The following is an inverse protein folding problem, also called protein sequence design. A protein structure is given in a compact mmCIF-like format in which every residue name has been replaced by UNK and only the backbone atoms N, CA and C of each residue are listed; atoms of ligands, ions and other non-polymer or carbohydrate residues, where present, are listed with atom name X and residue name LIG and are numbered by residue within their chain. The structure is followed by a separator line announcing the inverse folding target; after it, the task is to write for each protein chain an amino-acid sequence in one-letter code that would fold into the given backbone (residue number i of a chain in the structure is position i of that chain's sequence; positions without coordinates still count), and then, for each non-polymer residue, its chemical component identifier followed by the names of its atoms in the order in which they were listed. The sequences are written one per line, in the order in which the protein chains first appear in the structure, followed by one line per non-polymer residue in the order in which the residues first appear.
data_IF_091038416884
#
_entry.id   IF_091038416884
#
_cell.length_a   1.000
_cell.length_b   1.000
_cell.length_c   1.000
_cell.angle_alpha   90.00
_cell.angle_beta   90.00
_cell.angle_gamma   90.00
#
_symmetry.space_group_name_H-M   'P 1'
#
loop_
_entity.id
_entity.type
_entity.pdbx_description
1 polymer ?
#
# COMPACT_ATOMS: atom_id res chain seq x y z
N UNK A 1 9.88 -4.75 2.20
CA UNK A 1 11.16 -4.13 1.52
C UNK A 1 11.22 -2.79 1.80
N UNK A 2 9.87 -1.64 1.69
CA UNK A 2 9.96 -0.69 2.52
C UNK A 2 10.75 -0.22 3.49
N UNK A 3 10.41 -1.73 4.34
CA UNK A 3 11.47 -1.20 5.97
C UNK A 3 13.30 -2.11 5.88
N UNK A 4 13.55 -2.59 4.68
CA UNK A 4 14.64 -3.24 4.91
C UNK A 4 15.36 -4.37 4.94
N UNK A 5 14.03 -5.44 5.14
CA UNK A 5 14.22 -6.17 5.95
C UNK A 5 14.57 -7.80 4.55
N UNK A 6 14.82 -7.07 3.39
CA UNK A 6 15.43 -7.54 2.48
C UNK A 6 16.81 -8.02 2.11
N UNK A 7 17.10 -6.55 2.72
CA UNK A 7 18.84 -6.48 2.79
C UNK A 7 19.10 -7.30 3.97
N UNK A 8 20.41 -7.62 3.93
CA UNK A 8 21.49 -8.45 5.01
C UNK A 8 22.16 -7.31 5.90
N UNK A 9 22.02 -6.14 5.45
CA UNK A 9 22.12 -5.02 6.28
C UNK A 9 21.70 -4.37 7.22
N UNK A 10 20.29 -4.83 7.46
CA UNK A 10 19.25 -4.52 8.04
C UNK A 10 18.87 -4.12 9.38
N UNK A 11 18.84 -2.87 9.98
CA UNK A 11 18.94 -2.78 10.87
C UNK A 11 17.12 -1.70 11.90
N UNK A 12 16.76 -2.87 13.11
CA UNK A 12 15.54 -1.88 12.93
C UNK A 12 15.35 -0.61 13.52
N UNK A 13 16.60 0.44 14.11
CA UNK A 13 16.11 1.57 14.64
C UNK A 13 16.67 2.25 13.32
N UNK A 14 16.90 1.90 11.49
CA UNK A 14 17.07 2.46 11.08
C UNK A 14 16.83 2.65 9.95
N UNK A 15 16.21 3.58 8.72
CA UNK A 15 15.77 3.59 7.63
C UNK A 15 16.72 3.00 6.51
N UNK A 16 16.10 1.93 6.61
CA UNK A 16 17.31 0.94 5.66
C UNK A 16 16.10 0.07 4.42
N UNK A 17 15.49 0.57 3.73
CA UNK A 17 13.98 0.29 2.95
C UNK A 17 14.52 1.09 1.32
N UNK A 18 13.71 0.58 0.45
CA UNK A 18 13.60 1.13 -0.81
C UNK A 18 12.44 1.60 -0.95
N UNK A 19 12.70 2.51 -1.92
CA UNK A 19 11.20 3.58 -2.73
C UNK A 19 10.85 2.20 -3.77
N UNK A 20 9.40 1.95 -3.05
CA UNK A 20 8.89 1.33 -4.37
C UNK A 20 7.07 1.95 -4.92
N UNK A 21 7.26 1.33 -5.92
CA UNK A 21 6.22 1.81 -6.67
C UNK A 21 5.43 1.07 -7.27
N UNK A 22 3.74 1.49 -6.59
CA UNK A 22 2.58 0.83 -7.12
C UNK A 22 2.27 1.50 -8.24
N UNK A 23 1.68 0.40 -9.00
CA UNK A 23 1.03 0.84 -10.79
C UNK A 23 -0.33 0.17 -10.59
N UNK A 24 -1.38 0.54 -10.99
CA UNK A 24 -2.53 -0.14 -11.36
C UNK A 24 -3.43 -0.46 -10.50
N UNK A 25 -3.12 0.42 -9.43
CA UNK A 25 -4.00 0.45 -8.29
C UNK A 25 -5.61 0.19 -7.67
N UNK A 26 -5.88 1.18 -8.86
CA UNK A 26 -7.42 0.85 -9.50
C UNK A 26 -8.07 -0.49 -9.36
N UNK A 27 -7.18 -1.76 -9.79
CA UNK A 27 -7.04 -2.88 -9.86
C UNK A 27 -6.93 -3.61 -8.86
N UNK A 28 -6.94 -3.19 -7.81
CA UNK A 28 -6.97 -4.21 -6.70
C UNK A 28 -7.92 -5.07 -6.31
N UNK A 29 -8.03 -6.54 -5.84
CA UNK A 29 -9.18 -6.68 -5.79
C UNK A 29 -8.89 -6.83 -4.28
N UNK A 30 -10.11 -7.07 -3.49
CA UNK A 30 -10.44 -7.16 -2.24
C UNK A 30 -11.47 -8.60 -2.05
N UNK A 31 -10.91 -9.18 -1.02
CA UNK A 31 -11.07 -10.57 -0.64
C UNK A 31 -13.00 -10.66 0.12
N UNK A 32 -13.48 -11.12 0.03
CA UNK A 32 -15.05 -11.61 0.30
C UNK A 32 -15.97 -10.22 -0.04
N UNK A 33 -16.70 -9.83 1.28
CA UNK A 33 -17.78 -8.58 0.89
C UNK A 33 -16.77 -7.31 1.41
N UNK A 34 -15.13 -7.00 1.75
CA UNK A 34 -14.90 -6.09 2.00
C UNK A 34 -15.06 -4.81 1.30
N UNK A 35 -15.11 -4.86 -0.28
CA UNK A 35 -15.37 -3.69 -0.91
C UNK A 35 -16.36 -2.78 0.05
N UNK A 36 -17.61 -3.45 0.10
CA UNK A 36 -19.18 -2.87 1.16
C UNK A 36 -18.94 -2.84 2.19
N UNK A 37 -18.51 -3.79 2.99
CA UNK A 37 -18.18 -4.26 4.59
C UNK A 37 -16.77 -3.37 4.97
N UNK A 38 -16.21 -3.23 4.75
CA UNK A 38 -15.08 -2.77 5.70
C UNK A 38 -15.04 -0.92 5.19
N UNK A 39 -14.98 -0.42 6.40
CA UNK A 39 -15.20 0.47 6.58
C UNK A 39 -14.37 1.32 7.20
N UNK A 40 -13.63 2.90 6.90
CA UNK A 40 -12.67 3.73 7.20
C UNK A 40 -13.22 4.02 7.83
N UNK A 41 -12.59 4.37 8.80
CA UNK A 41 -13.10 5.29 10.22
C UNK A 41 -12.61 7.05 10.12
N UNK A 42 -12.75 8.55 9.93
CA UNK A 42 -11.97 9.23 10.25
C UNK A 42 -12.28 10.41 11.33
N UNK A 43 -11.56 10.73 12.09
CA UNK A 43 -11.99 11.45 12.94
C UNK A 43 -12.07 13.05 12.58
N UNK A 44 -12.98 14.23 12.63
CA UNK A 44 -12.51 15.45 12.15
C UNK A 44 -12.00 16.55 13.24
N UNK A 45 -11.67 15.61 14.58
CA UNK A 45 -11.32 17.12 15.50
C UNK A 45 -12.56 17.22 16.57
N UNK A 46 -13.62 17.32 16.16
CA UNK A 46 -14.93 17.98 16.31
C UNK A 46 -15.55 16.39 17.40
N UNK A 47 -16.57 17.19 17.97
CA UNK A 47 -17.76 16.81 19.12
C UNK A 47 -18.27 15.67 18.12
N UNK A 48 -18.46 14.79 18.10
CA UNK A 48 -19.34 13.81 16.99
C UNK A 48 -19.00 13.72 15.68
N UNK A 49 -17.77 14.41 15.16
CA UNK A 49 -16.94 14.17 13.80
C UNK A 49 -16.85 13.08 13.14
N UNK A 50 -17.26 12.09 13.57
CA UNK A 50 -16.55 10.41 12.72
C UNK A 50 -17.29 10.64 11.41
N UNK A 51 -16.34 10.58 10.42
CA UNK A 51 -16.81 10.21 9.22
C UNK A 51 -16.19 8.69 8.20
N UNK A 52 -17.24 8.45 7.85
CA UNK A 52 -17.00 6.95 7.12
C UNK A 52 -16.31 6.70 5.74
N UNK A 53 -15.92 5.77 5.25
CA UNK A 53 -15.86 5.66 3.75
C UNK A 53 -16.05 3.93 3.35
N UNK A 54 -16.00 3.50 2.42
CA UNK A 54 -16.15 1.91 2.32
C UNK A 54 -14.64 1.97 0.74
N UNK A 55 -14.02 1.34 0.74
CA UNK A 55 -12.99 0.97 -0.06
C UNK A 55 -13.37 0.91 -1.63
N UNK A 56 -15.34 0.80 -1.97
CA UNK A 56 -15.73 0.78 -3.06
C UNK A 56 -16.33 2.38 -3.34
N UNK A 57 -16.04 3.05 -2.29
CA UNK A 57 -16.57 4.14 -2.77
C UNK A 57 -15.19 5.39 -2.69
N UNK A 58 -13.74 4.54 -2.52
CA UNK A 58 -12.25 5.35 -2.48
C UNK A 58 -11.83 4.96 -3.90
N UNK A 59 -12.46 3.44 -4.49
CA UNK A 59 -12.10 3.30 -5.79
C UNK A 59 -12.74 4.02 -6.54
N UNK A 60 -13.67 4.09 -7.05
CA UNK A 60 -14.83 4.78 -7.69
C UNK A 60 -14.21 6.22 -7.47
N UNK A 61 -13.83 6.65 -6.65
CA UNK A 61 -13.09 8.32 -6.72
C UNK A 61 -12.36 8.90 -7.14
N UNK A 62 -11.67 9.86 -6.80
CA UNK A 62 -10.67 10.41 -7.44
C UNK A 62 -9.29 10.23 -7.56
N UNK A 63 -8.85 9.06 -6.24
CA UNK A 63 -7.51 8.70 -5.34
C UNK A 63 -8.09 7.37 -5.01
N UNK A 64 -7.85 6.58 -6.21
CA UNK A 64 -8.33 4.67 -6.03
C UNK A 64 -6.84 4.59 -5.29
N UNK A 65 -6.05 4.90 -5.29
CA UNK A 65 -4.88 4.58 -4.60
C UNK A 65 -4.69 4.32 -3.14
N UNK A 66 -5.27 5.32 -2.91
CA UNK A 66 -5.92 5.15 -1.24
C UNK A 66 -5.84 3.88 -0.65
N UNK A 67 -7.00 3.06 -1.21
CA UNK A 67 -6.80 1.74 -0.43
C UNK A 67 -5.50 0.92 -0.15
N UNK A 68 -4.78 1.17 -1.00
CA UNK A 68 -3.43 0.13 -1.14
C UNK A 68 -2.48 1.16 -0.01
N UNK A 69 -2.19 2.51 0.13
CA UNK A 69 -1.81 3.80 1.05
C UNK A 69 -2.46 3.07 2.19
N UNK A 70 -3.31 2.98 2.49
CA UNK A 70 -4.33 2.66 4.74
C UNK A 70 -3.91 1.20 4.03
N UNK A 71 -3.89 0.45 3.59
CA UNK A 71 -3.33 -1.19 3.86
C UNK A 71 -2.08 -1.06 4.30
N UNK A 72 -1.12 0.07 3.26
CA UNK A 72 0.36 -0.71 3.66
C UNK A 72 0.97 0.12 5.34
N UNK A 73 -0.01 1.65 5.74
CA UNK A 73 0.03 2.40 6.40
C UNK A 73 0.25 1.79 7.79
N UNK A 74 -0.94 0.83 7.70
CA UNK A 74 -1.44 -0.02 8.92
C UNK A 74 -0.52 -1.18 9.35
N UNK A 75 0.85 -1.73 8.18
CA UNK A 75 1.46 -2.70 8.39
C UNK A 75 2.95 -2.06 8.96
N UNK A 76 3.27 -0.79 8.63
CA UNK A 76 4.66 0.24 9.32
C UNK A 76 3.55 0.79 10.78
N UNK A 77 4.90 0.72 11.23
CA UNK A 77 4.89 1.13 12.87
C UNK A 77 3.99 2.61 12.59
N UNK A 78 4.05 3.22 13.52
CA UNK A 78 3.22 4.32 14.05
C UNK A 78 4.13 5.81 14.79
N UNK A 79 5.06 5.75 14.22
CA UNK A 79 6.09 6.31 14.91
C UNK A 79 7.33 7.35 13.84
N UNK A 80 7.79 8.15 14.34
CA UNK A 80 8.79 9.40 13.13
C UNK A 80 9.69 8.23 12.09
N UNK A 81 10.03 6.99 12.56
CA UNK A 81 10.49 6.14 11.56
C UNK A 81 9.19 5.65 10.52
N UNK A 82 8.35 5.36 11.09
CA UNK A 82 7.42 4.74 10.18
C UNK A 82 6.76 5.72 9.38
N UNK A 83 6.83 6.99 9.71
CA UNK A 83 6.44 8.03 8.85
C UNK A 83 7.45 8.01 7.61
N UNK A 84 8.70 8.49 7.79
CA UNK A 84 9.98 8.31 7.07
C UNK A 84 9.64 7.06 6.19
N UNK A 85 9.21 5.99 6.51
CA UNK A 85 9.33 4.55 5.52
C UNK A 85 8.09 4.79 4.59
N UNK A 86 7.10 5.29 5.08
CA UNK A 86 5.45 5.28 3.64
C UNK A 86 6.07 6.46 3.24
N UNK A 87 6.94 7.79 2.99
CA UNK A 87 7.18 8.40 2.43
C UNK A 87 7.72 8.09 0.72
N UNK A 88 8.64 6.40 1.17
CA UNK A 88 9.12 5.76 0.00
C UNK A 88 8.15 4.96 -0.71
N UNK A 89 6.70 5.05 -0.34
CA UNK A 89 5.50 4.51 -0.98
C UNK A 89 5.20 5.44 -2.28
N UNK A 90 5.32 5.33 -3.31
CA UNK A 90 4.69 5.69 -4.47
C UNK A 90 3.45 4.39 -5.08
N UNK A 91 2.31 5.20 -5.41
CA UNK A 91 1.24 4.57 -5.50
C UNK A 91 0.50 5.15 -6.44
N UNK A 92 -0.04 4.80 -7.60
CA UNK A 92 -0.41 5.46 -8.74
C UNK A 92 -1.68 4.24 -9.47
N UNK A 93 -3.05 5.02 -10.11
CA UNK A 93 -4.12 3.82 -10.15
C UNK A 93 -3.96 3.55 -11.64
N UNK A 94 -2.83 4.47 -12.28
CA UNK A 94 -2.72 3.69 -13.84
C UNK A 94 -1.18 2.86 -13.84
N UNK A 95 -1.41 2.78 -15.20
CA UNK A 95 -0.44 2.08 -15.52
C UNK A 95 1.09 2.63 -15.44
N UNK A 96 1.08 4.22 -15.49
CA UNK A 96 2.03 4.89 -15.92
C UNK A 96 2.52 5.19 -14.68
N UNK A 97 4.04 5.58 -14.48
CA UNK A 97 4.35 6.57 -13.25
C UNK A 97 5.36 7.70 -14.07
N UNK A 98 5.54 8.76 -13.19
CA UNK A 98 6.96 9.40 -13.62
C UNK A 98 8.11 9.23 -13.20
N UNK A 99 8.30 8.00 -13.45
CA UNK A 99 9.78 7.78 -12.30
C UNK A 99 10.92 6.76 -13.46
N UNK A 100 10.29 7.17 -14.75
CA UNK A 100 11.05 6.40 -15.79
C UNK A 100 12.63 6.56 -15.67
N UNK A 101 13.15 8.14 -15.32
CA UNK A 101 14.47 8.48 -15.14
C UNK A 101 15.23 7.50 -14.05
N UNK A 102 14.69 7.08 -13.04
CA UNK A 102 15.16 6.44 -12.21
C UNK A 102 15.37 4.85 -12.40
N UNK A 103 14.92 4.30 -13.79
CA UNK A 103 15.25 2.54 -14.25
C UNK A 103 14.48 2.05 -13.16
N UNK A 104 13.32 2.08 -12.27
CA UNK A 104 12.53 1.02 -11.78
C UNK A 104 12.36 -0.62 -12.42
N UNK A 105 12.92 -1.23 -11.34
CA UNK A 105 12.70 -2.93 -11.53
C UNK A 105 11.89 -3.67 -11.07
N UNK A 106 10.87 -4.25 -12.00
CA UNK A 106 10.09 -5.13 -12.28
C UNK A 106 9.95 -6.04 -10.89
N UNK A 107 9.45 -6.22 -9.69
CA UNK A 107 9.29 -7.19 -8.80
C UNK A 107 7.93 -7.86 -9.02
N UNK A 108 8.19 -8.90 -9.25
CA UNK A 108 6.77 -9.67 -8.90
C UNK A 108 6.63 -10.72 -7.90
N UNK A 109 6.23 -10.56 -6.89
CA UNK A 109 6.17 -10.58 -5.95
C UNK A 109 4.87 -12.26 -6.02
N UNK A 110 4.32 -12.44 -6.96
CA UNK A 110 3.23 -12.84 -7.21
C UNK A 110 4.25 -14.58 -7.40
N UNK A 111 5.22 -14.46 -8.31
CA UNK A 111 6.32 -15.67 -8.28
C UNK A 111 6.57 -16.28 -7.29
N UNK A 112 7.55 -15.09 -6.82
CA UNK A 112 7.87 -15.52 -5.01
C UNK A 112 7.03 -16.27 -3.87
N UNK A 113 5.68 -15.88 -4.40
CA UNK A 113 4.82 -17.00 -3.32
C UNK A 113 4.43 -18.30 -3.29
N UNK A 114 4.82 -19.07 -2.34
CA UNK A 114 4.99 -20.56 -3.02
C UNK A 114 3.24 -20.86 -2.80
N UNK A 115 2.65 -20.28 -2.72
CA UNK A 115 1.06 -20.46 -2.67
C UNK A 115 0.39 -20.57 -3.98
N UNK A 116 0.69 -19.68 -4.71
CA UNK A 116 0.66 -19.34 -6.31
C UNK A 116 1.72 -20.29 -7.46
N UNK A 117 2.38 -21.10 -6.78
CA UNK A 117 2.82 -22.53 -7.43
C UNK A 117 2.01 -23.06 -7.25
N UNK A 118 1.24 -23.72 -6.58
CA UNK A 118 0.37 -24.34 -6.68
C UNK A 118 -0.58 -24.98 -7.74
N UNK A 119 -0.52 -25.98 -8.47
CA UNK A 119 -1.53 -26.37 -10.09
C UNK A 119 -2.71 -25.48 -9.10
N UNK A 120 -3.53 -24.73 -10.28
CA UNK A 120 -5.23 -24.90 -10.03
C UNK A 120 -5.97 -26.26 -10.23
N UNK A 121 -6.73 -26.26 -9.35
CA UNK A 121 -7.37 -27.52 -9.15
C UNK A 121 -8.24 -27.52 -10.15
#
# INVERSE_FOLDING_TARGET
ILRGKHKPNFVPNLDCGDYVIVINAEKVKLTGKKLTDKVYYRHTGWIGGIKETTPAKILAGKFPGRVIEKAVERMISRNPLGRQQMTKLRVYAGAEHPHIAQNPIVLDIASKNPKNKRSPL
#
